data_IF_566315465354
#
_entry.id   IF_566315465354
#
_cell.length_a   1.000
_cell.length_b   1.000
_cell.length_c   1.000
_cell.angle_alpha   90.00
_cell.angle_beta   90.00
_cell.angle_gamma   90.00
#
_symmetry.space_group_name_H-M   'P 1'
#
loop_
_entity.id
_entity.type
_entity.pdbx_description
1 polymer ?
#
# COMPACT_ATOMS: atom_id res chain seq x y z
N UNK A 1 21.16 23.31 -15.88
CA UNK A 1 21.27 21.88 -15.52
C UNK A 1 20.66 20.87 -16.28
N UNK A 2 20.69 20.03 -17.28
CA UNK A 2 19.70 19.05 -17.54
C UNK A 2 19.65 17.59 -16.61
N UNK A 3 18.47 17.79 -15.98
CA UNK A 3 18.16 16.63 -15.62
C UNK A 3 18.48 15.73 -16.00
N UNK A 4 19.34 14.45 -15.74
CA UNK A 4 19.64 13.09 -16.72
C UNK A 4 17.95 12.21 -16.71
N UNK A 5 17.74 12.69 -17.96
CA UNK A 5 16.45 11.79 -18.38
C UNK A 5 16.68 10.40 -18.19
N UNK A 6 16.25 10.12 -16.81
CA UNK A 6 16.27 8.82 -16.55
C UNK A 6 16.06 7.65 -17.59
N UNK A 7 17.06 6.84 -18.02
CA UNK A 7 16.51 5.55 -18.99
C UNK A 7 15.35 4.91 -18.73
N UNK A 8 14.31 5.06 -20.14
CA UNK A 8 12.95 4.86 -19.69
C UNK A 8 13.20 3.35 -19.07
N UNK A 9 12.38 2.88 -17.88
CA UNK A 9 12.93 1.52 -17.47
C UNK A 9 11.97 1.14 -18.01
N UNK A 10 12.94 0.49 -19.02
CA UNK A 10 12.06 -0.92 -19.73
C UNK A 10 11.32 -1.78 -18.72
N UNK A 11 10.05 -2.00 -19.39
CA UNK A 11 9.22 -3.19 -18.53
C UNK A 11 10.13 -4.33 -18.57
N UNK A 12 10.57 -5.00 -17.15
CA UNK A 12 11.44 -5.75 -16.84
C UNK A 12 10.32 -7.01 -17.69
N UNK A 13 11.26 -7.74 -18.33
CA UNK A 13 10.63 -9.05 -19.35
C UNK A 13 10.49 -10.27 -18.49
N UNK A 14 9.46 -10.99 -18.17
CA UNK A 14 9.31 -12.32 -17.34
C UNK A 14 10.14 -13.09 -18.53
N UNK A 15 10.10 -12.87 -19.93
CA UNK A 15 10.88 -13.84 -20.87
C UNK A 15 12.28 -13.87 -19.95
N UNK A 16 12.93 -13.11 -20.00
CA UNK A 16 14.41 -12.25 -19.76
C UNK A 16 15.03 -13.55 -18.10
N UNK A 17 13.65 -13.71 -17.07
CA UNK A 17 13.60 -14.48 -16.10
C UNK A 17 14.04 -16.31 -16.35
N UNK A 18 12.98 -16.30 -17.60
CA UNK A 18 12.55 -17.79 -18.22
C UNK A 18 13.74 -17.69 -19.34
N UNK A 19 14.19 -17.39 -19.99
CA UNK A 19 15.32 -17.19 -20.78
C UNK A 19 17.40 -17.31 -19.87
N UNK A 20 17.29 -17.15 -18.85
CA UNK A 20 18.46 -17.46 -17.77
C UNK A 20 18.27 -19.03 -17.25
N UNK A 21 17.08 -18.95 -17.20
CA UNK A 21 16.68 -20.16 -16.37
C UNK A 21 16.67 -21.25 -17.77
N UNK A 22 16.23 -20.81 -19.02
CA UNK A 22 16.69 -21.56 -20.20
C UNK A 22 17.95 -22.35 -20.44
N UNK A 23 18.78 -21.19 -20.52
CA UNK A 23 19.91 -20.58 -20.58
C UNK A 23 20.84 -21.77 -19.83
N UNK A 24 20.63 -21.93 -18.73
CA UNK A 24 21.29 -22.60 -17.72
C UNK A 24 21.36 -24.01 -17.87
N UNK A 25 19.99 -24.57 -18.48
CA UNK A 25 19.73 -25.98 -18.59
C UNK A 25 19.55 -26.51 -19.92
N UNK A 26 19.19 -25.97 -20.99
CA UNK A 26 19.14 -26.33 -22.28
C UNK A 26 19.13 -25.36 -23.22
N UNK A 27 20.38 -24.46 -23.68
CA UNK A 27 20.36 -23.27 -24.36
C UNK A 27 19.90 -23.08 -25.80
N UNK A 28 19.90 -24.94 -25.90
CA UNK A 28 19.22 -25.34 -27.67
C UNK A 28 17.85 -25.03 -27.99
N UNK A 29 17.03 -24.73 -26.81
CA UNK A 29 15.68 -24.24 -27.36
C UNK A 29 15.29 -22.67 -26.96
N UNK A 30 16.34 -22.26 -26.52
CA UNK A 30 16.34 -20.93 -26.91
C UNK A 30 15.93 -20.06 -27.74
N UNK A 31 16.01 -20.58 -29.38
CA UNK A 31 16.41 -19.77 -30.10
C UNK A 31 14.44 -20.55 -30.73
N UNK A 32 14.19 -21.16 -30.01
CA UNK A 32 12.71 -22.34 -30.23
C UNK A 32 11.59 -21.25 -29.55
N UNK A 33 12.47 -20.80 -28.36
CA UNK A 33 11.14 -20.38 -27.56
C UNK A 33 11.18 -19.05 -27.37
N UNK A 34 11.80 -18.26 -28.38
CA UNK A 34 12.07 -16.60 -28.21
C UNK A 34 12.14 -16.60 -29.69
N UNK A 35 12.52 -16.97 -30.52
CA UNK A 35 13.03 -16.78 -31.47
C UNK A 35 14.76 -15.83 -31.48
N UNK A 36 15.56 -15.48 -32.27
CA UNK A 36 16.74 -15.13 -33.27
C UNK A 36 17.05 -13.74 -32.66
N UNK A 37 15.60 -13.07 -32.86
CA UNK A 37 15.90 -11.16 -32.40
C UNK A 37 15.51 -10.89 -31.18
N UNK A 38 14.82 -12.08 -30.28
CA UNK A 38 14.08 -11.62 -29.10
C UNK A 38 15.88 -12.57 -27.61
N UNK A 39 16.07 -13.48 -28.51
CA UNK A 39 17.27 -14.07 -27.54
C UNK A 39 18.48 -12.76 -27.72
N UNK A 40 18.67 -12.04 -29.10
CA UNK A 40 19.62 -10.89 -28.84
C UNK A 40 19.38 -9.99 -27.98
N UNK A 41 18.39 -9.72 -28.13
CA UNK A 41 17.34 -8.61 -27.09
C UNK A 41 18.01 -8.97 -25.29
N UNK A 42 17.82 -10.43 -25.42
CA UNK A 42 17.48 -11.06 -23.91
C UNK A 42 18.77 -11.00 -23.38
N UNK A 43 19.73 -11.45 -24.28
CA UNK A 43 20.73 -11.68 -24.26
C UNK A 43 21.37 -9.90 -23.41
N UNK A 44 21.37 -9.34 -24.09
CA UNK A 44 22.23 -8.60 -23.59
C UNK A 44 21.78 -7.56 -22.35
N UNK A 45 20.64 -8.26 -21.64
CA UNK A 45 20.32 -7.65 -20.35
C UNK A 45 20.14 -9.10 -19.70
N UNK A 46 21.42 -10.00 -19.73
CA UNK A 46 21.35 -11.34 -18.64
C UNK A 46 21.65 -11.61 -17.70
N UNK A 47 22.78 -9.47 -17.54
CA UNK A 47 23.19 -9.98 -15.86
C UNK A 47 22.31 -9.55 -15.09
N UNK A 48 20.83 -9.27 -15.66
CA UNK A 48 20.32 -8.71 -14.75
C UNK A 48 19.37 -9.52 -13.64
N UNK A 49 19.30 -10.62 -14.00
CA UNK A 49 18.41 -11.97 -13.74
C UNK A 49 18.95 -12.92 -12.90
N UNK A 50 19.85 -12.94 -12.52
CA UNK A 50 20.42 -13.91 -11.66
C UNK A 50 19.91 -14.81 -11.02
N UNK A 51 19.99 -16.67 -10.64
CA UNK A 51 19.56 -17.44 -10.50
C UNK A 51 18.60 -16.67 -8.75
N UNK A 52 19.08 -16.40 -7.92
CA UNK A 52 18.57 -15.42 -6.64
C UNK A 52 17.64 -14.18 -6.55
N UNK A 53 17.27 -14.26 -8.05
CA UNK A 53 16.30 -12.91 -8.42
C UNK A 53 15.24 -13.86 -8.24
N UNK A 54 15.08 -14.88 -9.00
CA UNK A 54 13.63 -15.52 -8.99
C UNK A 54 13.11 -15.96 -7.36
N UNK A 55 13.90 -16.56 -6.74
CA UNK A 55 13.98 -17.14 -5.21
C UNK A 55 13.18 -15.77 -4.01
N UNK A 56 14.50 -14.82 -4.52
CA UNK A 56 13.87 -13.41 -3.85
C UNK A 56 12.43 -12.97 -4.08
N UNK A 57 11.97 -13.19 -5.39
CA UNK A 57 10.34 -12.63 -5.67
C UNK A 57 9.43 -13.47 -5.12
N UNK A 58 10.36 -14.86 -5.66
CA UNK A 58 9.14 -16.14 -4.27
C UNK A 58 9.01 -15.99 -3.36
N UNK A 59 10.19 -15.37 -2.70
CA UNK A 59 9.91 -15.24 -0.93
C UNK A 59 9.40 -13.62 -0.43
N UNK A 60 9.45 -12.90 -1.33
CA UNK A 60 8.85 -11.65 -1.26
C UNK A 60 7.26 -11.52 -1.38
N UNK A 61 6.63 -12.69 -2.11
CA UNK A 61 5.39 -12.61 -2.75
C UNK A 61 4.95 -13.16 -1.58
N UNK A 62 5.62 -14.79 -1.19
CA UNK A 62 4.98 -15.55 -0.02
C UNK A 62 4.62 -14.71 1.30
N UNK A 63 5.67 -14.03 1.64
CA UNK A 63 5.63 -12.77 2.62
C UNK A 63 4.33 -11.95 2.75
N UNK A 64 4.09 -11.43 1.49
CA UNK A 64 2.89 -10.73 1.25
C UNK A 64 1.37 -11.34 1.59
N UNK A 65 1.72 -12.64 0.72
CA UNK A 65 0.07 -13.47 0.99
C UNK A 65 -0.28 -13.50 2.31
N UNK A 66 0.44 -14.29 3.31
CA UNK A 66 0.52 -14.15 4.67
C UNK A 66 0.43 -13.08 5.40
N UNK A 67 0.86 -11.68 5.05
CA UNK A 67 0.56 -10.57 5.78
C UNK A 67 -0.85 -9.91 5.28
N UNK A 68 -1.35 -10.34 3.68
CA UNK A 68 -2.64 -10.14 3.56
C UNK A 68 -3.85 -10.82 4.64
N UNK A 69 -3.44 -12.58 4.55
CA UNK A 69 -4.26 -12.97 4.99
C UNK A 69 -4.49 -12.64 6.52
N UNK A 70 -3.58 -12.19 7.57
CA UNK A 70 -3.16 -12.04 8.88
C UNK A 70 -3.89 -10.69 9.30
N UNK A 71 -4.26 -9.63 8.14
CA UNK A 71 -5.12 -8.49 8.11
C UNK A 71 -6.28 -8.96 8.60
N UNK A 72 -6.91 -10.19 7.62
CA UNK A 72 -8.31 -10.81 7.72
C UNK A 72 -8.15 -11.56 9.11
N UNK A 73 -8.01 -12.35 9.04
CA UNK A 73 -7.81 -12.85 11.28
C UNK A 73 -8.29 -12.38 11.91
N UNK A 74 -7.31 -10.96 12.09
CA UNK A 74 -7.65 -9.64 13.55
C UNK A 74 -8.98 -9.27 13.00
N UNK A 75 -9.59 -9.24 11.97
CA UNK A 75 -11.31 -8.79 12.38
C UNK A 75 -11.66 -9.88 12.41
N UNK A 76 -11.92 -11.35 11.98
CA UNK A 76 -12.76 -12.43 11.96
C UNK A 76 -13.03 -12.55 13.34
N UNK A 77 -11.77 -12.93 14.55
CA UNK A 77 -12.05 -12.75 16.30
C UNK A 77 -13.28 -12.84 16.41
N UNK A 78 -14.33 -11.80 16.29
CA UNK A 78 -15.36 -11.82 17.04
C UNK A 78 -16.72 -12.17 15.67
N UNK A 79 -16.80 -12.81 15.14
CA UNK A 79 -17.55 -13.04 14.10
C UNK A 79 -17.38 -14.48 12.98
N UNK A 80 -16.68 -15.88 13.78
CA UNK A 80 -17.31 -17.25 13.06
C UNK A 80 -17.66 -18.35 13.69
N UNK A 81 -18.93 -18.83 13.44
CA UNK A 81 -18.90 -20.28 13.52
C UNK A 81 -19.51 -20.73 12.02
N UNK A 82 -19.18 -21.20 11.26
CA UNK A 82 -19.70 -21.98 10.07
C UNK A 82 -19.32 -21.25 8.69
N UNK A 83 -18.04 -21.09 8.58
CA UNK A 83 -17.89 -21.96 7.09
C UNK A 83 -16.24 -22.07 7.12
N UNK A 84 -16.08 -23.30 6.91
CA UNK A 84 -14.94 -24.09 6.67
C UNK A 84 -14.65 -23.92 5.25
N UNK A 85 -14.10 -23.02 4.73
CA UNK A 85 -13.61 -23.20 3.58
C UNK A 85 -12.46 -24.00 3.83
N UNK A 86 -12.04 -24.87 2.81
CA UNK A 86 -10.61 -25.79 2.81
C UNK A 86 -9.68 -24.92 2.34
N UNK A 87 -8.83 -24.46 3.10
CA UNK A 87 -7.96 -23.57 3.47
C UNK A 87 -6.56 -23.92 2.29
N UNK A 88 -6.44 -22.72 1.33
CA UNK A 88 -5.32 -22.81 0.18
C UNK A 88 -4.17 -23.77 0.67
N UNK A 89 -4.34 -24.68 -0.43
CA UNK A 89 -3.20 -25.84 0.07
C UNK A 89 -2.07 -25.41 0.71
N UNK A 90 -1.32 -26.07 1.35
CA UNK A 90 0.36 -25.34 1.58
C UNK A 90 1.40 -26.05 1.17
N UNK A 91 1.08 -25.76 -0.15
CA UNK A 91 1.59 -26.01 -1.08
C UNK A 91 3.05 -24.86 -0.96
N UNK A 92 4.27 -25.11 -0.78
CA UNK A 92 5.64 -23.99 -1.10
C UNK A 92 6.19 -23.82 -2.54
N UNK A 93 5.15 -22.72 -3.00
CA UNK A 93 5.68 -22.19 -4.17
C UNK A 93 7.44 -22.17 -4.17
N UNK A 94 8.38 -22.95 -5.64
CA UNK A 94 9.24 -22.57 -5.58
C UNK A 94 9.60 -21.90 -6.89
N UNK A 95 10.74 -21.61 -7.15
CA UNK A 95 11.31 -20.84 -8.41
C UNK A 95 11.30 -21.83 -9.61
N UNK A 96 11.22 -23.45 -9.50
CA UNK A 96 11.19 -24.40 -10.46
C UNK A 96 9.70 -24.69 -10.79
N UNK A 97 9.06 -24.63 -9.71
CA UNK A 97 7.41 -24.86 -10.15
C UNK A 97 6.59 -23.45 -10.62
N UNK A 98 7.17 -22.30 -10.79
CA UNK A 98 6.62 -21.38 -10.93
C UNK A 98 7.16 -21.29 -12.44
N UNK A 99 8.18 -21.71 -12.96
CA UNK A 99 9.09 -21.95 -14.20
C UNK A 99 7.82 -22.96 -14.75
N UNK A 100 7.42 -24.30 -14.26
CA UNK A 100 7.27 -25.30 -14.38
C UNK A 100 5.56 -24.61 -15.37
N UNK A 101 5.23 -23.71 -13.82
CA UNK A 101 3.55 -23.77 -14.27
C UNK A 101 3.46 -22.91 -15.47
N UNK A 102 4.70 -21.73 -15.55
CA UNK A 102 4.46 -21.03 -17.22
C UNK A 102 4.39 -21.61 -18.18
N UNK A 103 5.64 -23.04 -18.38
CA UNK A 103 5.59 -23.64 -19.55
C UNK A 103 4.44 -24.43 -19.55
N UNK A 104 3.93 -24.89 -19.03
CA UNK A 104 2.84 -25.58 -18.71
C UNK A 104 1.21 -25.09 -19.18
N UNK A 105 0.93 -23.72 -18.53
CA UNK A 105 0.40 -23.09 -19.04
C UNK A 105 0.12 -22.65 -20.77
N UNK A 106 1.52 -22.29 -20.99
CA UNK A 106 1.83 -22.27 -22.42
C UNK A 106 1.78 -23.57 -23.46
N UNK A 107 1.19 -24.75 -23.11
CA UNK A 107 1.25 -25.61 -23.89
C UNK A 107 2.67 -26.15 -24.28
N UNK A 108 3.65 -25.94 -23.53
CA UNK A 108 5.03 -26.01 -23.94
C UNK A 108 5.70 -27.53 -24.17
N UNK A 109 4.85 -28.77 -23.64
CA UNK A 109 5.57 -29.66 -23.45
C UNK A 109 6.47 -30.51 -23.70
N UNK A 110 7.38 -30.08 -24.53
CA UNK A 110 8.32 -30.85 -25.53
C UNK A 110 9.15 -29.72 -24.65
N UNK A 111 9.51 -28.85 -24.53
CA UNK A 111 10.48 -28.11 -23.28
C UNK A 111 10.46 -28.27 -21.80
N UNK A 112 8.87 -28.56 -21.39
CA UNK A 112 9.11 -29.23 -19.65
C UNK A 112 9.74 -30.59 -20.29
N UNK A 113 9.46 -31.37 -21.17
CA UNK A 113 10.29 -32.79 -21.40
C UNK A 113 11.77 -32.95 -20.81
N UNK A 114 12.20 -31.96 -21.92
CA UNK A 114 13.71 -31.46 -21.65
C UNK A 114 14.66 -31.03 -20.67
N UNK A 115 13.37 -29.80 -20.28
CA UNK A 115 13.79 -29.24 -18.96
C UNK A 115 13.48 -29.78 -17.30
N UNK A 116 12.62 -31.02 -17.46
CA UNK A 116 12.47 -31.53 -16.21
C UNK A 116 11.97 -33.36 -16.44
N UNK A 117 13.03 -34.28 -15.27
CA UNK A 117 12.58 -35.37 -15.73
C UNK A 117 11.41 -35.76 -15.62
N UNK A 118 10.57 -37.18 -15.30
CA UNK A 118 9.34 -37.44 -15.88
C UNK A 118 8.92 -36.96 -14.24
N UNK A 119 9.77 -37.68 -13.40
CA UNK A 119 8.86 -37.57 -12.16
C UNK A 119 8.44 -36.15 -11.22
N UNK A 120 10.00 -35.54 -11.31
CA UNK A 120 9.34 -33.88 -11.73
C UNK A 120 8.25 -33.30 -11.94
N UNK A 121 8.19 -33.47 -13.37
CA UNK A 121 6.93 -33.06 -14.22
C UNK A 121 5.90 -33.58 -13.59
N UNK A 122 5.60 -34.84 -13.23
CA UNK A 122 4.47 -35.35 -12.79
C UNK A 122 4.24 -34.70 -11.54
N UNK A 123 5.25 -34.98 -10.33
CA UNK A 123 4.99 -33.92 -8.84
C UNK A 123 4.31 -32.52 -9.20
N UNK A 124 4.90 -31.51 -10.36
CA UNK A 124 4.68 -30.44 -10.47
C UNK A 124 3.17 -30.23 -10.87
N UNK A 125 2.61 -31.56 -12.03
CA UNK A 125 1.32 -31.27 -12.38
C UNK A 125 0.63 -30.96 -11.28
N UNK A 126 0.36 -32.63 -10.22
CA UNK A 126 -0.04 -32.60 -9.61
C UNK A 126 -0.58 -31.43 -8.43
N UNK A 127 0.84 -30.97 -8.17
CA UNK A 127 1.08 -29.39 -7.80
C UNK A 127 0.11 -28.73 -7.68
N UNK A 128 0.55 -28.46 -9.38
CA UNK A 128 -0.42 -26.94 -10.43
C UNK A 128 -2.07 -27.68 -9.98
N UNK A 129 -2.09 -28.62 -10.27
CA UNK A 129 -3.87 -29.73 -10.21
C UNK A 129 -4.31 -29.02 -8.44
N UNK A 130 -3.65 -29.16 -7.44
CA UNK A 130 -4.02 -28.72 -6.06
C UNK A 130 -4.05 -27.64 -6.34
N UNK A 131 -3.41 -26.88 -6.31
CA UNK A 131 -2.97 -25.17 -6.36
C UNK A 131 -4.54 -24.63 -7.32
N UNK A 132 -4.63 -25.35 -8.14
CA UNK A 132 -5.76 -24.61 -9.26
C UNK A 132 -5.72 -23.67 -9.70
N UNK A 133 -6.89 -22.86 -9.40
CA UNK A 133 -6.87 -21.46 -10.09
C UNK A 133 -5.96 -20.41 -9.26
N UNK A 134 -5.43 -21.00 -8.16
CA UNK A 134 -4.66 -19.87 -6.86
C UNK A 134 -3.23 -19.98 -7.21
N UNK A 135 -2.54 -20.45 -8.43
CA UNK A 135 -1.39 -20.61 -8.76
C UNK A 135 -1.30 -19.26 -9.31
N UNK A 136 0.04 -17.68 -9.12
CA UNK A 136 -0.19 -16.83 -9.59
C UNK A 136 0.86 -16.99 -10.48
N UNK A 137 0.59 -15.82 -11.56
CA UNK A 137 1.41 -16.20 -12.99
C UNK A 137 2.72 -15.91 -12.57
N UNK A 138 3.61 -16.22 -13.53
CA UNK A 138 5.36 -15.23 -13.24
C UNK A 138 5.06 -14.02 -13.27
N UNK A 139 4.49 -13.51 -14.19
CA UNK A 139 4.48 -12.22 -14.65
C UNK A 139 3.16 -11.71 -13.03
N UNK A 140 2.72 -11.95 -12.48
CA UNK A 140 2.00 -11.32 -11.33
C UNK A 140 3.08 -11.03 -10.10
N UNK A 141 3.67 -12.75 -9.95
CA UNK A 141 5.25 -13.13 -9.36
C UNK A 141 6.13 -11.46 -9.03
N UNK A 142 6.28 -11.91 -10.21
CA UNK A 142 7.66 -10.83 -11.01
C UNK A 142 6.98 -9.32 -10.86
N UNK A 143 5.47 -8.77 -11.49
CA UNK A 143 4.94 -7.61 -11.12
C UNK A 143 4.90 -7.22 -9.58
N UNK A 144 4.75 -7.87 -8.82
CA UNK A 144 4.44 -7.81 -7.33
C UNK A 144 6.08 -7.49 -6.90
N UNK A 145 7.30 -8.39 -6.91
CA UNK A 145 8.56 -8.18 -6.50
C UNK A 145 8.72 -6.82 -6.97
N UNK A 146 8.28 -5.93 -8.07
CA UNK A 146 9.36 -5.17 -8.69
C UNK A 146 8.65 -3.82 -8.16
N UNK A 147 7.37 -4.02 -7.97
CA UNK A 147 6.60 -2.83 -6.73
C UNK A 147 7.06 -2.85 -5.30
N UNK A 148 7.62 -3.77 -4.95
CA UNK A 148 8.07 -4.00 -3.66
C UNK A 148 10.06 -2.91 -3.77
N UNK A 149 10.68 -3.78 -4.61
CA UNK A 149 11.81 -3.17 -4.88
C UNK A 149 12.10 -1.76 -4.91
N UNK A 150 10.96 -1.57 -6.01
CA UNK A 150 10.75 -0.06 -6.44
C UNK A 150 10.71 0.98 -5.08
N UNK A 151 9.67 0.14 -4.47
CA UNK A 151 9.30 0.67 -3.01
C UNK A 151 10.53 1.14 -1.91
N UNK A 152 11.06 0.06 -2.26
CA UNK A 152 12.37 0.48 -0.99
C UNK A 152 13.53 1.80 -1.65
N UNK A 153 13.37 2.11 -2.83
CA UNK A 153 14.64 2.64 -3.32
C UNK A 153 13.31 4.16 -3.44
N UNK A 154 11.86 4.06 -3.91
CA UNK A 154 10.96 5.05 -3.98
C UNK A 154 10.60 5.74 -2.38
N UNK A 155 11.01 6.23 -1.52
CA UNK A 155 10.10 6.33 -0.25
C UNK A 155 9.85 7.64 -0.30
N UNK A 156 8.22 7.42 -0.08
CA UNK A 156 7.03 7.89 -0.15
C UNK A 156 7.10 8.61 -2.12
N UNK A 157 7.17 7.75 -2.79
CA UNK A 157 6.68 8.22 -4.27
C UNK A 157 4.73 7.34 -4.38
N UNK A 158 4.61 8.16 -5.14
CA UNK A 158 2.60 7.97 -5.52
C UNK A 158 3.28 6.80 -6.37
N UNK A 159 2.32 5.66 -6.37
CA UNK A 159 2.02 4.28 -6.84
C UNK A 159 1.29 4.97 -8.00
N UNK A 160 1.26 4.72 -9.33
CA UNK A 160 0.46 4.58 -10.61
C UNK A 160 0.41 2.87 -11.08
N UNK A 161 -1.34 3.28 -10.87
CA UNK A 161 -1.97 2.03 -11.56
C UNK A 161 -2.75 2.07 -12.57
N UNK A 162 -2.96 1.12 -13.42
CA UNK A 162 -3.96 0.89 -14.55
C UNK A 162 -4.69 0.38 -14.29
N UNK A 163 -6.35 0.87 -14.38
CA UNK A 163 -7.38 -0.07 -13.78
C UNK A 163 -7.63 -1.12 -15.25
N UNK A 164 -7.36 -2.21 -14.74
CA UNK A 164 -8.04 -3.26 -16.07
C UNK A 164 -9.23 -2.79 -16.67
N UNK A 165 -10.36 -2.68 -16.15
CA UNK A 165 -11.60 -2.45 -16.55
C UNK A 165 -11.83 -1.02 -17.05
N UNK A 166 -11.24 0.29 -16.77
CA UNK A 166 -11.86 1.42 -17.59
C UNK A 166 -10.33 2.12 -18.28
N UNK A 167 -9.53 1.36 -18.27
CA UNK A 167 -8.01 1.73 -18.87
C UNK A 167 -8.05 2.91 -18.21
N UNK A 168 -7.71 3.47 -17.42
CA UNK A 168 -7.50 4.94 -16.61
C UNK A 168 -6.51 4.96 -15.65
N UNK A 169 -5.15 5.69 -15.70
CA UNK A 169 -4.17 5.16 -14.86
C UNK A 169 -5.14 6.03 -13.18
N UNK A 170 -4.53 5.98 -12.41
CA UNK A 170 -4.27 5.99 -11.09
C UNK A 170 -3.40 6.38 -10.47
N UNK A 171 -3.05 6.96 -10.10
CA UNK A 171 -2.11 7.77 -8.71
C UNK A 171 -2.51 7.64 -7.49
N UNK A 172 -1.90 7.03 -6.59
CA UNK A 172 -2.74 6.38 -5.50
C UNK A 172 -1.34 6.83 -4.06
N UNK A 173 -1.59 7.87 -3.32
CA UNK A 173 -0.77 7.92 -1.76
C UNK A 173 -1.71 6.17 -1.40
N UNK A 174 -1.93 5.60 -1.53
CA UNK A 174 -1.97 4.02 -1.15
C UNK A 174 -3.27 3.33 -1.08
N UNK A 175 -3.43 1.98 -0.78
CA UNK A 175 -4.40 1.08 -1.15
C UNK A 175 -5.70 1.66 -0.97
N UNK A 176 -5.95 2.69 -0.23
CA UNK A 176 -7.71 3.02 -0.09
C UNK A 176 -8.07 3.71 -1.44
N UNK A 177 -7.27 4.52 -2.02
CA UNK A 177 -7.67 5.11 -3.27
C UNK A 177 -7.87 4.26 -4.63
N UNK A 178 -7.14 3.20 -4.59
CA UNK A 178 -7.73 1.93 -5.06
C UNK A 178 -8.92 1.39 -4.79
N UNK A 179 -9.04 1.21 -3.50
CA UNK A 179 -10.77 0.54 -2.55
C UNK A 179 -11.74 1.54 -3.62
N UNK A 180 -11.48 2.90 -3.01
CA UNK A 180 -12.70 3.48 -3.29
C UNK A 180 -12.81 3.62 -5.06
N UNK A 181 -11.84 3.64 -5.96
CA UNK A 181 -11.95 3.19 -7.16
C UNK A 181 -12.69 1.68 -7.40
N UNK A 182 -12.60 0.86 -7.53
CA UNK A 182 -13.25 -0.25 -6.99
C UNK A 182 -14.21 -0.63 -6.68
N UNK A 183 -14.58 0.41 -5.48
CA UNK A 183 -16.17 0.39 -5.43
C UNK A 183 -16.86 1.10 -6.08
N UNK A 184 -17.01 2.06 -6.86
CA UNK A 184 -17.07 2.93 -7.85
C UNK A 184 -17.41 2.12 -9.13
N UNK A 185 -16.81 1.01 -9.52
CA UNK A 185 -16.61 0.34 -10.57
C UNK A 185 -18.05 -1.03 -9.91
N UNK A 186 -17.77 -1.37 -8.75
CA UNK A 186 -18.84 -2.80 -8.14
C UNK A 186 -20.20 -2.00 -7.52
N UNK A 187 -20.64 -0.70 -7.54
CA UNK A 187 -21.85 -0.33 -7.17
C UNK A 187 -21.83 -0.01 -5.62
N UNK A 188 -20.12 -0.07 -4.91
CA UNK A 188 -20.52 -0.18 -3.45
C UNK A 188 -20.79 1.23 -3.30
N UNK A 189 -21.32 1.21 -2.43
CA UNK A 189 -22.11 2.74 -1.44
C UNK A 189 -21.64 2.15 -0.09
N UNK A 190 -22.10 3.45 0.86
CA UNK A 190 -22.21 3.38 2.43
C UNK A 190 -23.12 4.33 2.66
N UNK A 191 -24.35 3.48 3.64
CA UNK A 191 -25.68 4.47 4.37
C UNK A 191 -24.67 5.77 4.91
N UNK A 192 -25.81 6.79 4.93
CA UNK A 192 -25.60 7.26 6.00
C UNK A 192 -26.04 6.97 7.25
N UNK A 193 -25.29 7.97 8.63
CA UNK A 193 -25.29 7.21 9.91
C UNK A 193 -26.34 7.89 10.46
N UNK A 194 -26.72 9.08 9.73
CA UNK A 194 -27.47 10.32 10.69
C UNK A 194 -29.13 9.58 10.58
N UNK A 195 -29.85 8.82 11.63
CA UNK A 195 -31.27 8.83 11.77
C UNK A 195 -32.16 9.35 11.17
N UNK A 196 -32.99 8.65 10.32
CA UNK A 196 -33.97 9.32 9.16
C UNK A 196 -33.37 9.56 7.84
N UNK A 197 -32.06 9.52 7.38
CA UNK A 197 -31.31 9.48 6.32
C UNK A 197 -31.04 8.44 5.61
N UNK A 198 -31.97 8.09 4.35
CA UNK A 198 -31.67 6.92 3.79
C UNK A 198 -30.62 6.72 2.92
N UNK A 199 -29.99 7.76 2.13
CA UNK A 199 -28.85 8.36 1.72
C UNK A 199 -27.65 7.31 1.29
N UNK A 200 -27.58 6.69 -0.01
CA UNK A 200 -26.47 5.85 0.23
C UNK A 200 -25.66 6.79 -0.89
N UNK A 201 -23.89 6.78 -0.16
CA UNK A 201 -23.18 7.63 -0.75
C UNK A 201 -21.61 6.65 -0.69
N UNK A 202 -21.11 7.60 -1.41
CA UNK A 202 -19.61 6.51 -1.84
C UNK A 202 -18.72 7.17 -0.50
N UNK A 203 -18.30 6.50 -0.37
CA UNK A 203 -16.71 6.73 0.94
C UNK A 203 -16.20 8.02 1.02
N UNK A 204 -15.58 8.14 0.13
CA UNK A 204 -14.81 9.87 -0.01
C UNK A 204 -15.47 10.38 -0.03
N UNK A 205 -16.95 10.54 -0.68
CA UNK A 205 -17.63 11.63 -0.33
C UNK A 205 -18.81 11.93 1.47
N UNK A 206 -18.71 10.64 1.37
CA UNK A 206 -19.39 10.89 3.22
C UNK A 206 -19.43 11.61 3.61
N UNK A 207 -18.29 12.24 4.21
CA UNK A 207 -18.01 13.07 5.00
C UNK A 207 -18.43 14.40 5.18
N UNK A 208 -18.07 14.85 3.03
CA UNK A 208 -19.25 16.33 2.67
C UNK A 208 -20.68 16.17 2.57
N UNK A 209 -20.75 14.71 2.47
CA UNK A 209 -22.64 14.28 2.63
C UNK A 209 -23.02 15.05 4.64
N UNK A 210 -21.97 14.27 5.05
CA UNK A 210 -22.55 14.39 6.50
C UNK A 210 -22.55 15.92 6.94
N UNK A 211 -21.75 16.89 6.55
CA UNK A 211 -21.57 18.07 6.45
C UNK A 211 -22.49 19.08 6.09
N UNK A 212 -22.52 18.52 4.44
CA UNK A 212 -23.63 19.62 3.51
C UNK A 212 -24.70 19.15 4.02
N UNK A 213 -25.42 17.64 4.15
CA UNK A 213 -26.87 17.11 4.50
C UNK A 213 -26.91 17.15 6.02
N UNK A 214 -26.59 17.24 7.02
CA UNK A 214 -26.77 17.19 8.09
C UNK A 214 -26.13 18.49 9.21
N UNK A 215 -25.18 18.88 8.53
CA UNK A 215 -24.22 20.00 9.11
C UNK A 215 -23.58 19.75 10.68
N UNK A 216 -23.28 17.99 10.36
CA UNK A 216 -22.66 17.33 10.88
C UNK A 216 -20.83 17.22 11.05
N UNK A 217 -20.15 17.94 11.38
CA UNK A 217 -18.66 17.19 10.82
C UNK A 217 -18.53 15.81 11.59
N UNK A 218 -17.27 15.26 11.68
CA UNK A 218 -17.24 13.89 11.58
C UNK A 218 -16.57 13.95 13.30
N UNK A 219 -16.19 14.74 13.77
CA UNK A 219 -15.26 15.25 15.12
C UNK A 219 -16.84 15.74 15.95
N UNK A 220 -18.04 15.77 15.17
CA UNK A 220 -19.28 16.27 15.89
C UNK A 220 -20.32 14.98 16.19
N UNK A 221 -20.35 13.80 15.67
CA UNK A 221 -21.16 13.34 15.47
C UNK A 221 -21.01 12.31 16.98
N UNK A 222 -21.82 11.78 17.49
CA UNK A 222 -22.49 11.56 18.48
C UNK A 222 -21.46 10.17 18.19
N UNK A 223 -21.26 9.39 20.16
CA UNK A 223 -20.50 8.43 19.98
C UNK A 223 -21.38 7.24 19.34
N UNK A 224 -22.16 7.08 19.03
CA UNK A 224 -23.10 5.57 18.31
C UNK A 224 -23.20 5.95 16.71
N UNK A 225 -22.98 7.07 16.72
CA UNK A 225 -22.67 7.72 14.85
C UNK A 225 -21.27 7.04 14.15
N UNK A 226 -20.65 7.75 14.95
CA UNK A 226 -19.08 7.36 14.85
C UNK A 226 -18.69 6.14 14.99
N UNK A 227 -19.14 5.22 15.67
CA UNK A 227 -19.17 4.16 15.30
C UNK A 227 -19.81 3.19 13.83
N UNK A 228 -21.20 4.09 14.29
CA UNK A 228 -21.88 3.24 12.96
C UNK A 228 -21.28 3.81 11.72
N UNK A 229 -20.82 4.96 11.42
CA UNK A 229 -19.54 5.27 10.71
C UNK A 229 -18.21 4.84 10.38
N UNK A 230 -17.74 4.24 10.92
CA UNK A 230 -16.45 3.52 11.10
C UNK A 230 -16.83 1.59 10.84
N UNK A 231 -18.10 1.33 11.34
CA UNK A 231 -18.47 0.26 10.82
C UNK A 231 -18.66 -0.20 9.04
N UNK A 232 -19.52 0.98 8.74
CA UNK A 232 -20.12 0.92 7.47
C UNK A 232 -18.75 1.09 6.40
N UNK A 233 -17.80 1.94 6.61
CA UNK A 233 -16.45 2.41 5.72
C UNK A 233 -15.47 1.11 6.35
N UNK A 234 -15.76 0.51 6.93
CA UNK A 234 -14.77 -0.89 7.72
C UNK A 234 -15.29 -2.28 6.57
N UNK A 235 -17.03 -2.18 6.65
CA UNK A 235 -17.59 -3.47 5.18
C UNK A 235 -17.39 -2.81 3.94
N UNK A 236 -17.72 -1.06 3.70
CA UNK A 236 -17.02 -1.09 2.17
C UNK A 236 -15.69 -1.67 1.91
N UNK A 237 -15.26 -1.01 2.85
CA UNK A 237 -13.36 -1.51 2.30
C UNK A 237 -13.59 -3.29 2.10
N UNK A 238 -13.90 -3.70 3.52
CA UNK A 238 -13.88 -5.51 3.07
C UNK A 238 -14.32 -5.64 1.65
N UNK A 239 -15.46 -5.27 1.52
CA UNK A 239 -15.92 -5.71 0.19
C UNK A 239 -15.53 -5.29 -0.84
N UNK A 240 -14.92 -3.96 -1.47
CA UNK A 240 -14.03 -3.16 -2.26
C UNK A 240 -12.78 -3.90 -2.39
N UNK A 241 -12.00 -4.84 -0.84
CA UNK A 241 -10.65 -5.52 -1.34
C UNK A 241 -11.00 -6.99 -1.79
N UNK A 242 -12.04 -7.53 -1.39
CA UNK A 242 -12.26 -9.09 -2.30
C UNK A 242 -12.32 -8.78 -3.95
N UNK A 243 -12.66 -7.66 -4.12
CA UNK A 243 -12.59 -7.33 -6.08
C UNK A 243 -11.34 -6.36 -5.88
N UNK A 244 -10.62 -5.85 -5.48
CA UNK A 244 -8.92 -5.35 -5.76
C UNK A 244 -8.50 -6.02 -6.95
N UNK A 245 -8.14 -7.39 -6.99
CA UNK A 245 -7.46 -8.17 -7.75
C UNK A 245 -7.55 -8.31 -9.28
N UNK A 246 -9.50 -8.00 -9.00
CA UNK A 246 -9.98 -7.80 -10.67
C UNK A 246 -9.55 -6.54 -11.39
N UNK A 247 -9.84 -5.38 -10.81
CA UNK A 247 -9.05 -3.93 -11.47
C UNK A 247 -7.52 -3.68 -11.23
N UNK A 248 -7.56 -4.07 -9.83
CA UNK A 248 -5.80 -3.71 -10.05
C UNK A 248 -4.88 -5.05 -9.44
N UNK A 249 -4.65 -6.40 -10.44
CA UNK A 249 -3.65 -7.06 -9.94
C UNK A 249 -2.37 -6.25 -10.15
N UNK A 250 -1.31 -6.91 -9.90
CA UNK A 250 0.06 -6.47 -9.54
C UNK A 250 0.58 -6.10 -11.02
N UNK A 251 0.57 -6.94 -12.52
CA UNK A 251 0.32 -6.45 -13.45
C UNK A 251 -0.01 -4.98 -14.04
N UNK A 252 -1.36 -4.32 -13.09
CA UNK A 252 -1.61 -3.28 -13.25
C UNK A 252 -0.89 -1.79 -12.80
N UNK A 253 0.27 -2.38 -11.59
CA UNK A 253 1.37 -1.16 -11.42
C UNK A 253 2.27 -1.10 -12.75
N UNK A 254 2.10 0.39 -12.69
CA UNK A 254 2.94 0.60 -13.77
C UNK A 254 4.11 1.26 -13.63
N UNK A 255 4.37 1.96 -12.70
CA UNK A 255 5.30 3.01 -12.36
C UNK A 255 5.14 3.78 -10.67
N UNK A 256 6.38 4.14 -10.41
CA UNK A 256 6.24 5.61 -9.39
C UNK A 256 6.15 6.85 -10.22
N UNK A 257 5.44 7.75 -9.20
CA UNK A 257 5.22 9.29 -9.72
C UNK A 257 6.64 9.71 -8.90
N UNK A 258 7.77 10.06 -9.90
CA UNK A 258 9.36 10.97 -9.31
C UNK A 258 8.41 12.42 -8.33
N UNK A 259 7.58 12.88 -8.60
CA UNK A 259 6.68 13.68 -7.81
C UNK A 259 6.11 13.41 -6.59
N UNK A 260 7.50 13.14 -5.38
CA UNK A 260 6.89 13.05 -4.23
C UNK A 260 6.15 13.57 -4.08
N UNK A 261 5.17 12.76 -2.85
CA UNK A 261 4.58 13.51 -1.76
C UNK A 261 5.03 14.63 -1.71
N UNK A 262 5.14 16.30 -1.57
CA UNK A 262 6.16 16.88 -1.35
C UNK A 262 6.18 17.70 0.10
N UNK A 263 7.59 16.74 0.95
CA UNK A 263 7.00 17.31 2.34
C UNK A 263 7.42 18.84 2.21
N UNK A 264 5.89 19.27 3.11
CA UNK A 264 6.42 20.50 2.70
C UNK A 264 7.32 21.49 3.27
N UNK A 265 7.78 20.35 4.92
CA UNK A 265 9.09 20.85 5.45
C UNK A 265 10.62 21.08 4.74
N UNK A 266 10.15 20.81 3.10
CA UNK A 266 11.64 21.20 2.36
C UNK A 266 11.41 22.49 2.39
N UNK A 267 10.19 23.26 2.14
CA UNK A 267 10.34 24.70 1.87
C UNK A 267 10.15 25.76 2.72
N UNK A 268 10.03 24.96 4.53
CA UNK A 268 10.16 26.00 5.51
C UNK A 268 11.43 25.50 6.29
N UNK A 269 11.75 26.90 6.99
CA UNK A 269 13.40 26.79 7.70
C UNK A 269 13.41 25.51 8.39
N UNK A 270 14.55 24.85 8.67
CA UNK A 270 14.28 23.82 9.95
C UNK A 270 14.97 24.78 11.40
N UNK A 271 15.15 25.68 11.16
CA UNK A 271 15.56 26.63 12.33
C UNK A 271 14.46 27.04 13.05
N UNK A 272 13.76 27.09 13.87
CA UNK A 272 13.11 27.46 15.04
C UNK A 272 13.64 29.06 15.19
N UNK A 273 12.23 30.31 14.90
CA UNK A 273 12.69 31.44 14.64
C UNK A 273 12.44 31.86 16.18
N UNK A 274 12.25 31.79 17.33
CA UNK A 274 11.84 31.56 18.46
C UNK A 274 13.11 31.79 19.67
N UNK A 275 13.71 30.06 19.37
CA UNK A 275 14.61 30.37 20.56
C UNK A 275 16.23 29.50 19.80
N UNK A 276 16.46 29.43 17.98
CA UNK A 276 17.14 29.69 16.93
C UNK A 276 17.25 27.66 17.13
N UNK A 277 16.75 27.02 17.64
CA UNK A 277 16.89 25.43 17.67
C UNK A 277 16.68 24.69 16.21
N UNK A 278 17.60 24.36 15.30
CA UNK A 278 17.57 23.16 14.58
C UNK A 278 16.88 22.28 14.51
N UNK A 279 15.27 22.31 13.94
CA UNK A 279 14.39 20.94 13.75
C UNK A 279 13.57 20.29 12.30
N UNK A 280 14.57 19.46 12.10
CA UNK A 280 14.75 18.76 11.01
C UNK A 280 12.90 18.12 10.35
N UNK A 281 12.45 17.33 10.71
CA UNK A 281 11.26 16.43 10.71
C UNK A 281 9.83 17.16 11.19
N UNK A 282 8.67 17.64 10.64
CA UNK A 282 7.83 17.80 10.47
C UNK A 282 7.31 17.83 11.94
N UNK A 283 6.98 16.34 12.25
CA UNK A 283 6.57 16.06 13.54
C UNK A 283 7.25 16.33 15.00
N UNK A 284 8.59 16.62 14.47
CA UNK A 284 9.96 17.34 15.80
C UNK A 284 9.78 18.27 15.62
N UNK A 285 8.96 19.30 14.36
CA UNK A 285 8.63 20.81 14.87
C UNK A 285 7.52 20.94 15.20
N UNK A 286 6.00 19.92 15.09
CA UNK A 286 4.90 20.53 15.07
C UNK A 286 5.49 19.98 17.19
N UNK A 287 5.76 18.92 17.13
CA UNK A 287 6.30 18.62 19.07
C UNK A 287 7.80 20.29 19.68
N UNK A 288 7.89 20.37 19.10
CA UNK A 288 8.57 21.48 19.64
C UNK A 288 8.20 22.87 19.93
N UNK A 289 6.89 23.10 18.92
CA UNK A 289 6.08 24.35 18.61
C UNK A 289 5.53 24.09 20.03
N UNK A 290 4.44 22.68 20.21
CA UNK A 290 4.07 22.26 21.46
C UNK A 290 4.79 22.92 22.86
N UNK A 291 6.02 22.68 22.87
CA UNK A 291 6.93 23.12 24.01
C UNK A 291 6.95 24.76 24.32
N UNK A 292 6.89 25.35 23.60
CA UNK A 292 6.66 26.85 23.26
C UNK A 292 5.51 27.50 23.53
N UNK A 293 4.63 26.98 23.41
CA UNK A 293 3.15 27.00 23.43
C UNK A 293 2.58 26.84 25.06
N UNK A 294 3.12 25.70 25.56
CA UNK A 294 3.28 25.08 26.58
C UNK A 294 1.71 23.95 26.48
N UNK A 295 1.53 23.66 24.95
CA UNK A 295 0.53 22.62 25.08
C UNK A 295 0.87 21.17 25.25
N UNK A 296 -0.36 21.29 26.47
CA UNK A 296 -0.10 19.86 27.19
C UNK A 296 -1.70 19.73 27.46
N UNK A 297 -1.91 17.99 26.84
CA UNK A 297 -3.67 17.68 27.19
C UNK A 297 -3.16 16.33 28.35
N UNK A 298 -4.07 16.05 29.17
CA UNK A 298 -4.49 15.27 29.98
C UNK A 298 -4.23 13.74 28.62
N UNK A 299 -4.00 12.96 29.77
CA UNK A 299 -4.08 11.48 29.59
C UNK A 299 -5.85 11.28 29.50
N UNK A 300 -6.30 10.40 28.49
CA UNK A 300 -7.81 10.08 28.60
C UNK A 300 -8.04 9.13 29.28
N UNK A 301 -6.91 8.08 29.83
CA UNK A 301 -7.18 7.00 30.72
C UNK A 301 -7.39 7.69 31.87
N UNK A 302 -8.58 7.01 32.62
CA UNK A 302 -9.34 7.20 33.77
C UNK A 302 -7.87 7.59 35.13
N UNK A 303 -8.45 8.45 35.82
CA UNK A 303 -6.86 8.46 37.40
C UNK A 303 -5.73 8.63 36.63
N UNK A 304 -4.96 9.32 35.21
CA UNK A 304 -4.08 9.28 34.79
C UNK A 304 -4.03 10.64 34.52
N UNK A 305 -3.35 11.63 35.51
CA UNK A 305 -3.04 12.73 35.69
C UNK A 305 -1.89 13.43 34.88
N UNK A 306 -0.55 12.35 34.14
CA UNK A 306 0.21 12.81 32.90
C UNK A 306 -0.43 13.74 32.20
N UNK A 307 0.36 14.77 31.70
CA UNK A 307 0.20 15.56 30.61
C UNK A 307 1.08 15.80 29.62
N UNK A 308 0.70 15.36 28.57
CA UNK A 308 1.40 15.50 27.19
C UNK A 308 1.17 15.94 25.92
N UNK A 309 1.65 16.31 24.80
CA UNK A 309 0.90 16.35 23.25
C UNK A 309 1.09 15.58 23.10
N UNK A 310 -0.41 15.51 21.73
CA UNK A 310 -1.18 14.39 21.23
C UNK A 310 -0.13 13.39 20.45
N UNK A 311 1.30 13.81 20.21
CA UNK A 311 2.02 13.09 19.69
C UNK A 311 3.09 11.74 20.40
N UNK A 312 3.34 12.56 21.49
CA UNK A 312 3.58 11.50 23.19
C UNK A 312 2.48 10.70 23.55
N UNK A 313 1.54 11.15 23.51
CA UNK A 313 0.30 10.47 24.12
C UNK A 313 0.06 9.07 23.42
N UNK A 314 0.10 8.60 22.21
CA UNK A 314 0.32 6.98 22.24
C UNK A 314 1.04 6.33 22.49
N UNK A 315 2.07 7.49 23.07
CA UNK A 315 3.47 6.38 23.46
C UNK A 315 3.54 6.54 24.65
N UNK A 316 2.69 7.35 25.52
CA UNK A 316 2.51 7.26 27.00
C UNK A 316 1.41 5.73 27.25
N UNK A 317 0.41 6.20 26.19
CA UNK A 317 -0.85 4.87 26.26
C UNK A 317 -0.01 2.99 25.88
N UNK A 318 0.35 2.96 25.22
CA UNK A 318 1.43 2.25 25.00
C UNK A 318 2.37 1.60 26.38
N UNK A 319 3.23 2.82 27.05
CA UNK A 319 4.26 2.42 27.85
C UNK A 319 3.52 2.15 29.59
N UNK A 320 2.54 3.07 29.51
CA UNK A 320 2.32 3.20 31.18
C UNK A 320 1.04 2.36 31.46
N UNK A 321 -0.20 2.29 30.53
CA UNK A 321 -1.54 1.53 30.07
C UNK A 321 -1.81 0.48 29.76
N UNK A 322 -0.76 -0.51 28.71
CA UNK A 322 -0.24 -1.23 28.19
C UNK A 322 -1.51 -1.54 26.79
N UNK A 323 -2.27 -0.59 26.66
CA UNK A 323 -2.96 0.21 26.02
C UNK A 323 -2.67 0.36 24.32
N UNK A 324 -3.21 0.25 23.40
CA UNK A 324 -3.10 0.43 21.65
C UNK A 324 -3.85 1.55 21.13
N UNK A 325 -3.99 2.01 20.95
CA UNK A 325 -5.08 3.17 19.88
C UNK A 325 -6.44 2.52 20.02
N UNK A 326 -6.19 1.25 19.39
CA UNK A 326 -7.21 -0.08 18.73
C UNK A 326 -7.74 -0.57 20.28
N UNK A 327 -7.22 -1.02 20.96
CA UNK A 327 -7.83 -1.25 22.34
C UNK A 327 -8.74 -0.36 23.38
N UNK A 328 -8.21 0.98 23.14
CA UNK A 328 -9.07 2.33 23.59
C UNK A 328 -10.34 2.09 23.70
N UNK A 329 -11.42 2.47 24.85
CA UNK A 329 -12.53 2.30 24.80
C UNK A 329 -13.16 2.86 23.52
N UNK A 330 -14.49 3.58 23.64
CA UNK A 330 -15.02 4.12 22.54
C UNK A 330 -15.12 5.96 22.96
N UNK A 331 -15.24 5.63 24.34
CA UNK A 331 -15.17 7.17 25.54
C UNK A 331 -13.73 7.95 25.26
N UNK A 332 -12.76 7.13 25.27
CA UNK A 332 -11.04 7.08 25.26
C UNK A 332 -10.93 7.86 23.62
N UNK A 333 -11.29 6.86 22.82
CA UNK A 333 -11.11 6.96 21.43
C UNK A 333 -11.57 8.31 20.82
N UNK A 334 -13.14 8.78 21.92
CA UNK A 334 -13.33 10.07 20.94
C UNK A 334 -12.93 11.44 21.60
N UNK A 335 -12.41 11.27 23.21
CA UNK A 335 -11.89 12.27 23.23
C UNK A 335 -10.18 12.22 22.96
N UNK A 336 -9.46 10.99 22.74
CA UNK A 336 -8.11 11.53 21.89
C UNK A 336 -8.30 12.06 20.40
N UNK A 337 -9.16 11.65 19.40
CA UNK A 337 -9.44 12.03 18.57
C UNK A 337 -9.96 13.86 18.92
N UNK A 338 -10.51 14.12 19.65
CA UNK A 338 -11.27 15.94 19.94
C UNK A 338 -9.64 16.50 20.34
N UNK A 339 -8.55 16.12 21.13
CA UNK A 339 -7.46 15.95 21.36
C UNK A 339 -6.56 16.35 19.98
N UNK A 340 -6.47 15.58 19.20
CA UNK A 340 -5.74 15.66 17.96
C UNK A 340 -6.38 16.67 17.23
N UNK A 341 -7.13 16.74 17.40
CA UNK A 341 -8.07 17.85 16.30
C UNK A 341 -8.29 19.38 16.62
N UNK A 342 -8.05 19.87 18.47
CA UNK A 342 -7.78 21.24 18.52
C UNK A 342 -6.25 20.81 18.27
N UNK A 343 -5.30 19.83 18.65
CA UNK A 343 -3.79 20.23 18.47
C UNK A 343 -3.49 20.47 17.12
N UNK A 344 -4.26 19.30 15.64
CA UNK A 344 -3.52 19.95 14.40
C UNK A 344 -4.64 21.53 14.34
N UNK A 345 -5.55 22.32 14.76
CA UNK A 345 -5.96 23.36 14.45
C UNK A 345 -5.27 24.55 15.11
N UNK A 346 -4.15 24.46 16.43
CA UNK A 346 -3.30 25.26 16.54
C UNK A 346 -1.97 24.98 15.90
N UNK A 347 -1.84 23.76 15.38
CA UNK A 347 -0.41 23.57 14.65
C UNK A 347 -0.47 24.05 13.41
N UNK A 348 -1.70 24.30 12.80
CA UNK A 348 -2.08 25.52 11.38
C UNK A 348 -2.18 26.59 11.80
N UNK A 349 -2.20 26.95 12.59
CA UNK A 349 -2.26 28.47 12.93
C UNK A 349 -0.68 29.05 13.35
N UNK A 350 0.20 28.51 14.37
CA UNK A 350 0.78 28.88 14.90
C UNK A 350 2.42 27.90 14.05
N UNK A 351 2.58 27.29 13.66
CA UNK A 351 3.68 26.39 12.73
C UNK A 351 4.88 27.52 12.16
N UNK A 352 3.67 28.52 11.35
CA UNK A 352 4.59 28.76 10.33
C UNK A 352 5.24 30.28 11.37
N UNK A 353 4.90 30.96 11.79
CA UNK A 353 5.19 31.75 13.05
C UNK A 353 6.73 31.65 13.53
N UNK A 354 6.65 30.12 14.21
CA UNK A 354 7.77 29.30 14.49
C UNK A 354 9.08 29.11 13.11
N UNK A 355 8.64 28.15 12.42
CA UNK A 355 8.96 28.03 11.08
C UNK A 355 8.92 28.36 9.39
N UNK A 356 9.34 29.54 9.09
CA UNK A 356 8.55 30.51 8.38
C UNK A 356 9.20 29.56 7.16
N UNK A 357 8.79 29.81 5.88
CA UNK A 357 9.07 29.37 4.76
C UNK A 357 10.47 30.15 4.35
N UNK A 358 11.10 29.46 3.56
CA UNK A 358 12.51 29.99 2.98
C UNK A 358 11.96 30.88 2.16
N UNK A 359 12.22 32.06 2.84
CA UNK A 359 12.28 33.43 1.52
C UNK A 359 12.56 33.20 0.19
N UNK A 360 13.49 32.52 -0.62
CA UNK A 360 14.48 32.44 -1.46
C UNK A 360 13.83 31.53 -2.59
N UNK A 361 12.64 31.19 -2.47
CA UNK A 361 12.14 30.16 -3.29
C UNK A 361 11.80 31.43 -4.68
N UNK A 362 13.15 31.80 -5.41
CA UNK A 362 12.66 32.53 -6.98
C UNK A 362 11.75 31.89 -7.51
N UNK A 363 10.73 32.80 -8.53
CA UNK A 363 9.47 32.79 -9.09
C UNK A 363 10.37 31.91 -10.10
N UNK A 364 11.21 31.52 -10.87
CA UNK A 364 11.59 30.24 -11.68
C UNK A 364 11.97 28.84 -11.50
N UNK A 365 11.92 28.51 -9.67
CA UNK A 365 12.10 27.55 -9.71
C UNK A 365 10.73 26.70 -8.84
N UNK A 366 8.84 28.08 -9.05
CA UNK A 366 7.63 27.13 -9.54
C UNK A 366 7.72 26.59 -10.69
N UNK A 367 7.74 27.39 -11.72
CA UNK A 367 8.15 27.11 -13.24
C UNK A 367 7.95 25.61 -13.68
N UNK A 368 8.90 25.26 -12.78
CA UNK A 368 8.92 23.00 -13.11
C UNK A 368 8.34 22.64 -12.04
N UNK A 369 7.64 23.18 -11.48
CA UNK A 369 6.49 22.13 -10.64
C UNK A 369 5.16 21.57 -11.02
N UNK A 370 4.12 23.06 -12.14
CA UNK A 370 3.33 23.15 -12.93
C UNK A 370 3.30 22.11 -13.96
#
# INVERSE_FOLDING_TARGET
MDIPTMPSVQPFDAHGLIYNFVKCRNPRLLLEMFGKEKCRELEQRDHLYDKNTLKSMLEVHKKSTKAMECDEESVQKQAEAKDKRTRPSDVKITPELAIFYYLYERKRRYVLAEIFDEETRKEFANKVEKMGIDMPSILRMYAYWRRIELKKTIKGGIEIWLCHLCKKERKTGGERDLLNHVGAHEGISCSCVVDGCDKLVKPYTLRTHLVNGHALHADHLAKQQYHKLRRTLASFYKTARTKLNKYFPPEAFLRFDDKKIGDKTQFEDPKCRECGQMVRTSTTRKHHVAQHLKLSYKCIVDGCEFRTDPIRLADHLSRRHSKKVAQLTAEELFELKRIRVNFKEVMEKELQTFFPYKDNVSEDSFKDLL
#
